data_IF_802923360244
#
_entry.id   IF_802923360244
#
_cell.length_a   1.000
_cell.length_b   1.000
_cell.length_c   1.000
_cell.angle_alpha   90.00
_cell.angle_beta   90.00
_cell.angle_gamma   90.00
#
_symmetry.space_group_name_H-M   'P 1'
#
loop_
_entity.id
_entity.type
_entity.pdbx_description
1 polymer ?
#
# COMPACT_ATOMS: atom_id res chain seq x y z
N UNK A 1 0.56 -18.55 -76.16
CA UNK A 1 0.94 -19.83 -76.12
C UNK A 1 1.47 -20.03 -74.77
N UNK A 2 0.54 -20.84 -73.84
CA UNK A 2 0.76 -21.47 -72.63
C UNK A 2 1.70 -20.34 -71.07
N UNK A 3 1.31 -20.15 -69.98
CA UNK A 3 -0.07 -20.66 -69.41
C UNK A 3 0.26 -20.65 -68.12
N UNK A 4 -1.34 -20.82 -67.52
CA UNK A 4 -1.34 -21.15 -66.46
C UNK A 4 -1.01 -20.02 -64.63
N UNK A 5 -1.65 -18.67 -64.42
CA UNK A 5 -3.16 -19.30 -63.40
C UNK A 5 -2.89 -19.87 -62.30
N UNK A 6 -3.64 -19.62 -61.18
CA UNK A 6 -3.51 -18.69 -59.69
C UNK A 6 -3.71 -19.52 -58.39
N UNK A 7 -3.96 -17.94 -57.76
CA UNK A 7 -5.15 -17.83 -56.31
C UNK A 7 -4.16 -16.96 -55.46
N UNK A 8 -4.88 -15.62 -55.25
CA UNK A 8 -5.95 -15.07 -54.60
C UNK A 8 -5.40 -15.55 -52.56
N UNK A 9 -5.87 -14.22 -52.08
CA UNK A 9 -6.98 -13.12 -52.16
C UNK A 9 -6.67 -12.69 -50.15
N UNK A 10 -6.71 -11.75 -49.83
CA UNK A 10 -7.49 -10.17 -49.96
C UNK A 10 -6.52 -9.20 -49.06
N UNK A 11 -6.54 -8.11 -49.40
CA UNK A 11 -7.42 -6.45 -49.82
C UNK A 11 -8.43 -6.73 -48.38
N UNK A 12 -8.27 -5.93 -47.50
CA UNK A 12 -8.14 -3.52 -47.69
C UNK A 12 -8.31 -3.58 -46.49
N UNK A 13 -7.92 -2.18 -45.75
CA UNK A 13 -8.37 -1.08 -44.87
C UNK A 13 -7.58 -0.48 -43.98
N UNK A 14 -7.01 0.70 -44.63
CA UNK A 14 -6.33 1.39 -43.89
C UNK A 14 -7.10 2.25 -43.30
N UNK A 15 -6.68 3.04 -42.26
CA UNK A 15 -7.42 4.26 -41.04
C UNK A 15 -6.47 4.52 -40.26
N UNK A 16 -5.51 5.48 -40.58
CA UNK A 16 -5.85 6.73 -39.74
C UNK A 16 -5.06 6.60 -38.04
N UNK A 17 -4.06 7.50 -37.44
CA UNK A 17 -3.31 8.73 -38.40
C UNK A 17 -2.43 9.29 -37.13
N UNK A 18 -1.62 9.80 -37.20
CA UNK A 18 -0.40 10.37 -36.43
C UNK A 18 -1.18 11.44 -35.36
N UNK A 19 -0.18 11.64 -34.33
CA UNK A 19 0.81 12.44 -33.34
C UNK A 19 1.88 11.84 -33.16
N UNK A 20 2.56 11.79 -32.90
CA UNK A 20 3.69 13.10 -33.28
C UNK A 20 5.17 13.20 -32.74
N UNK A 21 5.80 12.54 -32.09
CA UNK A 21 7.23 13.05 -31.72
C UNK A 21 7.87 14.00 -30.78
N UNK A 22 8.85 13.64 -29.78
CA UNK A 22 10.08 14.09 -29.40
C UNK A 22 10.19 13.45 -27.45
N UNK A 23 11.53 12.92 -27.78
CA UNK A 23 12.96 12.81 -28.10
C UNK A 23 14.07 12.71 -27.32
N UNK A 24 15.05 11.60 -27.48
CA UNK A 24 16.21 11.37 -26.75
C UNK A 24 16.12 11.57 -24.72
N UNK A 25 16.70 11.12 -24.36
CA UNK A 25 17.91 10.32 -24.12
C UNK A 25 17.79 9.59 -22.75
N UNK A 26 18.79 7.98 -23.19
CA UNK A 26 19.91 7.50 -22.84
C UNK A 26 20.09 7.53 -20.73
N UNK A 27 20.59 6.04 -20.62
CA UNK A 27 20.90 5.97 -19.07
C UNK A 27 20.63 5.25 -17.71
N UNK A 28 21.04 3.58 -18.18
CA UNK A 28 20.97 2.67 -17.28
C UNK A 28 21.64 2.99 -16.43
N UNK A 29 21.33 3.60 -15.49
CA UNK A 29 21.94 4.06 -13.79
C UNK A 29 21.82 3.22 -12.73
N UNK A 30 22.79 2.42 -12.18
CA UNK A 30 21.95 1.46 -10.68
C UNK A 30 22.38 2.65 -9.63
N UNK A 31 21.07 3.01 -8.89
CA UNK A 31 21.18 3.89 -7.70
C UNK A 31 19.91 2.91 -6.80
N UNK A 32 20.32 2.54 -5.60
CA UNK A 32 21.09 3.19 -4.72
C UNK A 32 19.88 3.70 -3.89
N UNK A 33 20.17 2.86 -2.53
CA UNK A 33 19.29 2.27 -1.23
C UNK A 33 19.63 3.93 -0.77
N UNK A 34 18.78 5.38 -0.91
CA UNK A 34 19.52 5.73 0.16
C UNK A 34 17.75 7.37 0.60
N UNK A 35 17.83 6.89 1.74
CA UNK A 35 16.89 8.17 2.13
C UNK A 35 15.26 8.53 1.67
N UNK A 36 14.80 7.97 2.31
CA UNK A 36 13.14 7.92 2.27
C UNK A 36 13.26 8.81 3.74
N UNK A 37 13.89 8.94 4.56
CA UNK A 37 13.55 9.80 5.69
C UNK A 37 13.91 10.78 5.72
N UNK A 38 14.28 11.79 4.77
CA UNK A 38 14.66 13.17 4.41
C UNK A 38 13.72 13.83 3.87
N UNK A 39 12.32 13.18 2.84
CA UNK A 39 10.76 14.00 2.56
C UNK A 39 10.21 13.60 3.91
N UNK A 40 9.98 12.93 4.48
CA UNK A 40 8.58 12.90 5.64
C UNK A 40 8.92 14.20 6.48
N UNK A 41 9.68 14.63 7.49
CA UNK A 41 9.79 14.99 8.22
C UNK A 41 9.65 16.99 7.92
N UNK A 42 9.58 17.23 6.54
CA UNK A 42 9.59 18.71 6.00
C UNK A 42 8.00 18.65 6.17
N UNK A 43 7.41 18.12 5.71
CA UNK A 43 5.52 18.14 6.35
C UNK A 43 5.01 17.88 7.54
N UNK A 44 6.05 16.91 8.68
CA UNK A 44 5.64 17.16 9.97
C UNK A 44 5.26 19.03 10.61
N UNK A 45 6.96 19.22 9.80
CA UNK A 45 7.29 20.71 10.88
C UNK A 45 6.33 21.96 10.55
N UNK A 46 5.73 21.75 8.77
CA UNK A 46 4.97 23.08 8.28
C UNK A 46 3.60 22.87 8.78
N UNK A 47 2.96 21.76 9.06
CA UNK A 47 1.51 21.70 9.48
C UNK A 47 1.56 22.33 10.93
N UNK A 48 2.21 21.99 11.68
CA UNK A 48 2.36 21.70 13.01
C UNK A 48 2.33 23.83 13.62
N UNK A 49 3.41 23.89 12.97
CA UNK A 49 3.73 25.69 12.78
C UNK A 49 2.79 26.40 12.16
N UNK A 50 2.27 25.85 10.96
CA UNK A 50 1.28 26.71 10.50
C UNK A 50 -0.07 27.03 11.40
N UNK A 51 -0.32 25.85 12.05
CA UNK A 51 -2.01 26.29 12.83
C UNK A 51 -1.10 26.96 14.20
N UNK A 52 -0.19 26.54 14.55
CA UNK A 52 0.03 27.68 15.94
C UNK A 52 0.23 29.36 15.45
N UNK A 53 0.96 29.41 14.24
CA UNK A 53 1.01 30.65 13.67
C UNK A 53 -0.44 31.34 13.26
N UNK A 54 -1.42 30.13 12.58
CA UNK A 54 -2.93 31.02 12.70
C UNK A 54 -3.35 31.52 13.53
N UNK A 55 -3.24 30.31 14.59
CA UNK A 55 -4.23 30.92 16.35
C UNK A 55 -3.25 32.02 17.26
N UNK A 56 -2.18 32.02 16.70
CA UNK A 56 -1.64 33.03 17.51
C UNK A 56 -1.83 34.37 16.89
N UNK A 57 -2.19 34.99 15.37
CA UNK A 57 -3.03 35.73 14.94
C UNK A 57 -4.07 36.01 14.77
N UNK A 58 -5.23 35.15 15.55
CA UNK A 58 -6.26 35.23 16.03
C UNK A 58 -6.21 36.19 17.50
N UNK A 59 -5.05 35.90 18.16
CA UNK A 59 -4.98 36.06 19.33
C UNK A 59 -4.54 37.85 19.39
N UNK A 60 -4.12 38.25 18.21
CA UNK A 60 -3.04 39.58 18.42
C UNK A 60 -4.31 40.15 17.99
N UNK A 61 -5.60 40.46 17.48
CA UNK A 61 -6.62 41.15 17.09
C UNK A 61 -7.25 41.59 18.32
N UNK A 62 -7.21 41.44 19.52
CA UNK A 62 -8.67 41.34 20.26
C UNK A 62 -8.10 42.71 21.70
N UNK A 63 -6.90 43.46 21.54
CA UNK A 63 -6.45 44.28 21.97
C UNK A 63 -7.14 45.88 21.31
N UNK A 64 -8.61 45.78 21.61
CA UNK A 64 -9.47 47.32 21.42
C UNK A 64 -8.85 48.04 22.82
N UNK A 65 -8.30 48.97 22.77
CA UNK A 65 -7.66 49.73 23.86
C UNK A 65 -9.07 50.64 23.86
N UNK A 66 -9.70 49.93 24.92
CA UNK A 66 -11.23 50.82 25.91
C UNK A 66 -10.75 51.86 25.99
N UNK A 67 -10.61 53.22 25.33
CA UNK A 67 -9.82 54.29 25.53
C UNK A 67 -10.88 55.08 26.91
N UNK A 68 -10.45 55.00 27.69
CA UNK A 68 -11.03 55.62 29.12
C UNK A 68 -11.81 56.94 28.63
N UNK A 69 -13.06 57.11 28.49
CA UNK A 69 -13.67 57.65 28.71
C UNK A 69 -14.66 57.48 30.09
N UNK A 70 -13.97 57.75 31.13
CA UNK A 70 -14.18 58.78 32.34
C UNK A 70 -14.76 57.95 33.31
N UNK A 71 -14.30 57.91 34.51
CA UNK A 71 -14.95 57.50 35.90
C UNK A 71 -16.53 57.75 35.59
N UNK A 72 -17.33 56.57 35.45
CA UNK A 72 -19.06 57.31 35.73
C UNK A 72 -19.33 56.18 36.44
N UNK A 73 -19.99 57.26 37.78
CA UNK A 73 -19.81 56.90 38.96
C UNK A 73 -21.42 55.44 38.79
N UNK A 74 -21.13 54.59 39.90
CA UNK A 74 -22.52 53.25 40.25
C UNK A 74 -23.59 53.97 39.85
N UNK A 75 -24.14 53.93 38.80
CA UNK A 75 -25.61 54.32 38.73
C UNK A 75 -26.37 53.06 38.82
N UNK A 76 -26.93 53.16 40.34
CA UNK A 76 -28.50 52.20 40.38
C UNK A 76 -29.27 52.00 39.23
N UNK A 77 -28.80 51.68 38.64
CA UNK A 77 -30.03 50.99 37.28
C UNK A 77 -30.19 52.70 36.33
N UNK A 78 -30.57 53.62 36.85
CA UNK A 78 -30.68 54.93 35.81
C UNK A 78 -29.59 55.58 35.51
N UNK A 79 -29.24 55.41 33.75
CA UNK A 79 -28.75 55.85 32.93
C UNK A 79 -29.21 57.79 33.22
N UNK A 80 -28.08 58.89 34.07
CA UNK A 80 -28.20 60.10 34.15
C UNK A 80 -28.18 60.77 32.97
N UNK A 81 -29.13 61.44 32.60
CA UNK A 81 -28.60 62.27 31.45
C UNK A 81 -28.61 63.68 32.23
N UNK A 82 -27.36 63.67 31.83
CA UNK A 82 -27.18 65.34 32.86
C UNK A 82 -27.38 66.50 32.20
N UNK A 83 -29.17 66.65 32.14
CA UNK A 83 -29.40 67.98 31.70
C UNK A 83 -29.46 69.35 33.14
N UNK A 84 -29.00 69.98 33.11
CA UNK A 84 -29.51 70.71 33.93
C UNK A 84 -30.47 72.14 33.95
N UNK A 85 -31.72 71.34 34.41
CA UNK A 85 -32.65 71.80 34.10
C UNK A 85 -33.20 73.34 34.59
N UNK A 86 -32.44 73.59 35.45
CA UNK A 86 -32.39 74.87 35.95
C UNK A 86 -31.86 76.11 35.23
N UNK A 87 -30.20 75.71 34.88
CA UNK A 87 -29.63 76.51 34.01
C UNK A 87 -30.81 76.43 32.49
N UNK A 88 -31.62 75.43 32.19
CA UNK A 88 -32.42 75.48 30.98
C UNK A 88 -33.60 76.62 31.01
N UNK A 89 -34.27 76.72 31.90
CA UNK A 89 -35.49 77.26 32.61
C UNK A 89 -34.69 78.97 32.11
N UNK A 90 -34.20 79.00 33.61
CA UNK A 90 -33.00 80.30 33.03
C UNK A 90 -32.35 80.83 31.73
N UNK A 91 -32.28 80.15 30.93
CA UNK A 91 -31.86 80.61 29.69
C UNK A 91 -33.35 81.17 28.96
N UNK A 92 -34.38 80.35 29.04
CA UNK A 92 -35.38 80.45 28.19
C UNK A 92 -36.13 81.87 28.54
N UNK A 93 -36.07 81.77 30.37
CA UNK A 93 -36.85 82.84 30.60
C UNK A 93 -35.69 84.26 30.51
N UNK A 94 -34.92 84.24 30.31
CA UNK A 94 -33.89 85.24 30.00
C UNK A 94 -33.77 85.61 28.25
N UNK A 95 -34.61 84.58 27.16
CA UNK A 95 -35.46 85.36 26.10
C UNK A 95 -36.62 85.51 25.72
N UNK A 96 -37.19 85.65 27.02
CA UNK A 96 -38.61 86.39 27.41
C UNK A 96 -39.90 85.32 27.20
N UNK A 97 -39.41 83.55 27.80
CA UNK A 97 -40.66 82.83 27.95
C UNK A 97 -40.64 82.93 29.40
N UNK A 98 -42.42 82.97 29.79
CA UNK A 98 -42.52 83.32 30.71
C UNK A 98 -41.92 81.45 31.87
N UNK A 99 -41.89 81.80 32.90
CA UNK A 99 -41.45 80.54 34.03
C UNK A 99 -42.36 79.24 33.56
N UNK A 100 -43.67 79.43 34.05
CA UNK A 100 -44.35 78.54 33.30
C UNK A 100 -44.03 77.36 32.05
N UNK A 101 -44.07 78.36 31.23
CA UNK A 101 -43.94 77.63 29.87
C UNK A 101 -42.38 77.01 29.67
N UNK A 102 -41.35 78.42 30.43
CA UNK A 102 -39.94 77.36 30.21
C UNK A 102 -39.71 76.32 31.21
N UNK A 103 -40.47 76.13 31.96
CA UNK A 103 -40.82 74.73 32.77
C UNK A 103 -41.62 73.43 31.97
N UNK A 104 -42.58 73.94 31.50
CA UNK A 104 -43.37 73.14 30.67
C UNK A 104 -42.61 72.36 29.44
N UNK A 105 -41.74 73.57 28.74
CA UNK A 105 -40.79 72.74 27.51
C UNK A 105 -39.79 71.83 28.31
N UNK A 106 -39.02 72.44 29.13
CA UNK A 106 -37.81 71.48 29.92
C UNK A 106 -38.18 70.33 30.36
N UNK A 107 -39.72 70.26 30.47
CA UNK A 107 -40.13 68.82 30.94
C UNK A 107 -40.35 67.64 30.08
N UNK A 108 -40.67 68.43 28.97
CA UNK A 108 -41.18 67.85 27.84
C UNK A 108 -39.66 67.40 26.82
N UNK A 109 -39.12 68.61 26.67
CA UNK A 109 -37.57 68.04 26.28
C UNK A 109 -37.18 66.93 27.55
N UNK A 110 -36.63 67.12 28.61
CA UNK A 110 -36.17 66.22 29.50
C UNK A 110 -36.96 64.46 29.34
N UNK A 111 -38.18 64.72 28.89
CA UNK A 111 -38.58 63.17 29.02
C UNK A 111 -38.89 62.80 27.49
N UNK A 112 -38.31 63.54 26.53
CA UNK A 112 -37.84 62.96 25.12
C UNK A 112 -36.81 62.25 24.93
N UNK A 113 -35.72 63.27 25.87
CA UNK A 113 -34.27 62.82 26.13
C UNK A 113 -34.38 61.24 27.03
N UNK A 114 -34.97 61.51 27.73
CA UNK A 114 -34.93 60.21 28.66
C UNK A 114 -35.70 59.13 27.41
N UNK A 115 -36.79 58.60 27.30
CA UNK A 115 -37.21 58.03 26.40
C UNK A 115 -36.20 57.61 25.14
N UNK A 116 -35.36 59.03 24.33
CA UNK A 116 -34.55 58.13 23.53
C UNK A 116 -33.19 57.59 24.16
N UNK A 117 -32.77 57.96 25.28
CA UNK A 117 -31.94 57.75 26.05
C UNK A 117 -31.80 56.31 26.24
N UNK A 118 -33.40 55.98 26.89
CA UNK A 118 -33.39 54.09 27.02
C UNK A 118 -33.86 53.37 25.50
N UNK A 119 -34.25 53.99 24.27
CA UNK A 119 -34.29 53.17 23.63
C UNK A 119 -32.66 52.85 22.47
N UNK A 120 -31.73 53.64 22.86
CA UNK A 120 -30.47 53.84 22.60
C UNK A 120 -30.08 52.48 23.84
N UNK A 121 -30.20 52.99 25.14
CA UNK A 121 -29.39 52.27 26.01
C UNK A 121 -29.55 50.56 25.75
N UNK A 122 -30.71 50.06 24.74
CA UNK A 122 -31.01 48.89 24.67
C UNK A 122 -29.63 47.90 23.51
N UNK A 123 -29.31 49.07 22.59
CA UNK A 123 -28.85 49.01 21.18
C UNK A 123 -27.38 48.86 22.31
N UNK A 124 -26.98 48.56 23.30
CA UNK A 124 -25.51 48.68 23.87
C UNK A 124 -25.41 48.00 25.32
N UNK A 125 -24.50 46.62 25.26
CA UNK A 125 -24.31 46.08 26.58
C UNK A 125 -22.99 47.19 27.19
N UNK A 126 -23.73 46.36 28.18
CA UNK A 126 -22.88 47.28 29.73
C UNK A 126 -20.91 46.64 29.77
N UNK A 127 -20.08 47.51 30.03
CA UNK A 127 -18.71 47.09 30.15
C UNK A 127 -18.64 45.79 30.60
N UNK A 128 -19.01 45.76 31.86
CA UNK A 128 -19.29 44.56 32.65
C UNK A 128 -20.06 43.13 31.95
N UNK A 129 -21.32 43.42 31.38
CA UNK A 129 -21.38 42.22 30.81
C UNK A 129 -20.75 41.87 29.32
N UNK A 130 -20.05 42.93 29.08
CA UNK A 130 -18.81 42.49 27.56
C UNK A 130 -17.92 41.97 28.11
N UNK A 131 -17.34 42.34 29.26
CA UNK A 131 -15.95 41.68 29.80
C UNK A 131 -16.46 40.42 30.60
N UNK A 132 -17.68 39.77 30.71
CA UNK A 132 -17.99 38.30 31.30
C UNK A 132 -18.37 37.46 29.80
N UNK A 133 -18.50 38.31 28.71
CA UNK A 133 -19.12 37.29 27.66
C UNK A 133 -17.26 36.90 27.18
N UNK A 134 -16.63 38.07 26.66
CA UNK A 134 -15.16 37.80 26.60
C UNK A 134 -14.29 36.90 27.78
N UNK A 135 -14.58 36.71 28.69
CA UNK A 135 -13.89 35.78 29.63
C UNK A 135 -14.57 34.67 29.23
N UNK A 136 -15.78 34.14 29.19
CA UNK A 136 -16.71 32.81 28.92
C UNK A 136 -15.61 32.43 27.10
N UNK A 137 -15.86 33.42 26.55
CA UNK A 137 -15.26 33.10 25.18
C UNK A 137 -13.58 32.48 25.02
N UNK A 138 -13.21 33.22 26.13
CA UNK A 138 -11.55 32.53 25.92
C UNK A 138 -11.19 31.65 26.71
N UNK A 139 -12.15 31.51 27.98
CA UNK A 139 -12.37 30.12 28.81
C UNK A 139 -12.71 28.88 28.02
N UNK A 140 -13.61 29.40 26.99
CA UNK A 140 -14.11 28.22 25.88
C UNK A 140 -13.45 28.07 24.78
N UNK A 141 -12.72 29.29 24.40
CA UNK A 141 -11.52 28.42 23.10
C UNK A 141 -10.21 28.11 23.75
N UNK A 142 -9.87 28.40 25.31
CA UNK A 142 -8.77 27.71 25.67
C UNK A 142 -9.09 26.00 26.04
N UNK A 143 -10.22 25.52 26.38
CA UNK A 143 -10.98 24.74 26.62
C UNK A 143 -10.70 23.78 25.31
N UNK A 144 -11.08 24.30 24.36
CA UNK A 144 -11.77 23.82 23.17
C UNK A 144 -10.12 23.87 22.47
N UNK A 145 -9.34 24.63 22.69
CA UNK A 145 -7.52 24.07 22.08
C UNK A 145 -6.70 23.21 23.11
N UNK A 146 -7.10 23.15 23.99
CA UNK A 146 -6.96 21.85 25.16
C UNK A 146 -7.36 20.64 24.90
N UNK A 147 -8.80 20.17 24.48
CA UNK A 147 -9.33 19.16 23.64
C UNK A 147 -8.78 18.90 22.63
N UNK A 148 -8.36 19.80 21.26
CA UNK A 148 -7.96 19.63 19.90
C UNK A 148 -6.63 18.98 20.36
N UNK A 149 -5.57 19.50 20.89
CA UNK A 149 -4.65 19.38 21.01
C UNK A 149 -4.19 18.16 21.81
N UNK A 150 -5.06 17.81 22.87
CA UNK A 150 -4.57 16.67 23.78
C UNK A 150 -5.11 15.14 22.59
N UNK A 151 -6.26 15.40 22.14
CA UNK A 151 -7.33 14.36 20.96
C UNK A 151 -5.73 14.49 20.16
N UNK A 152 -5.38 15.35 19.48
CA UNK A 152 -4.78 15.30 18.38
C UNK A 152 -3.40 14.47 18.47
N UNK A 153 -2.73 14.95 19.86
CA UNK A 153 -1.39 13.85 20.06
C UNK A 153 -1.83 12.65 21.04
N UNK A 154 -2.80 12.47 21.32
CA UNK A 154 -3.23 10.77 21.41
C UNK A 154 -3.52 10.15 20.06
N UNK A 155 -4.65 10.49 19.36
CA UNK A 155 -4.15 9.71 18.18
C UNK A 155 -3.02 9.60 17.37
N UNK A 156 -2.09 10.93 16.83
CA UNK A 156 -1.03 10.51 16.50
C UNK A 156 -0.56 9.30 17.42
N UNK A 157 -0.22 9.35 18.62
CA UNK A 157 0.77 8.48 19.43
C UNK A 157 0.31 6.82 18.85
N UNK A 158 -0.74 7.03 19.51
CA UNK A 158 -1.51 5.59 18.69
C UNK A 158 -1.66 5.24 17.38
N UNK A 159 -2.01 5.86 16.25
CA UNK A 159 -1.50 5.63 15.16
C UNK A 159 -0.22 5.21 14.69
N UNK A 160 0.93 5.88 15.12
CA UNK A 160 2.23 5.79 15.34
C UNK A 160 2.55 4.56 15.35
N UNK A 161 2.01 4.36 16.67
CA UNK A 161 2.47 2.87 17.37
C UNK A 161 1.81 2.13 17.18
N UNK A 162 0.77 2.02 16.29
CA UNK A 162 -0.15 0.64 15.34
C UNK A 162 0.83 0.70 14.04
N UNK A 163 0.87 1.63 13.51
CA UNK A 163 1.60 1.72 12.26
C UNK A 163 3.12 0.75 12.50
N UNK A 164 3.84 1.51 13.65
CA UNK A 164 4.62 0.56 13.71
C UNK A 164 4.85 -1.34 14.31
N UNK A 165 3.87 -0.95 14.88
CA UNK A 165 3.56 -2.79 15.24
C UNK A 165 3.20 -3.18 14.39
N UNK A 166 2.18 -2.88 13.36
CA UNK A 166 2.28 -3.98 11.95
C UNK A 166 3.40 -3.62 10.89
N UNK A 167 4.20 -2.51 11.05
CA UNK A 167 5.47 -2.72 10.66
C UNK A 167 6.54 -3.79 10.85
N UNK A 168 6.40 -4.14 12.05
CA UNK A 168 7.40 -5.42 12.57
C UNK A 168 7.03 -6.50 12.61
N UNK A 169 4.99 -6.57 12.25
CA UNK A 169 4.25 -8.18 12.10
C UNK A 169 4.58 -8.46 10.63
N UNK A 170 4.80 -7.60 9.66
CA UNK A 170 4.73 -7.64 8.30
C UNK A 170 6.77 -7.81 7.94
N UNK A 171 7.50 -7.18 8.77
CA UNK A 171 8.86 -7.80 8.37
C UNK A 171 9.28 -9.21 8.89
N UNK A 172 8.46 -9.42 10.36
CA UNK A 172 8.52 -11.22 10.88
C UNK A 172 7.84 -11.88 9.85
N UNK A 173 6.75 -11.84 9.02
CA UNK A 173 6.43 -12.33 8.16
C UNK A 173 7.22 -12.88 7.25
N UNK A 174 7.36 -11.83 6.65
CA UNK A 174 8.59 -11.84 5.61
C UNK A 174 9.96 -12.31 5.35
N UNK A 175 10.21 -12.35 6.98
CA UNK A 175 11.52 -13.62 7.58
C UNK A 175 11.26 -14.92 7.46
N UNK A 176 9.98 -15.10 8.64
CA UNK A 176 9.37 -16.52 8.01
C UNK A 176 8.94 -17.09 6.71
N UNK A 177 7.84 -16.51 5.95
CA UNK A 177 7.84 -16.64 4.62
C UNK A 177 9.54 -17.14 3.85
N UNK A 178 10.09 -16.28 3.99
CA UNK A 178 11.11 -16.33 3.17
C UNK A 178 12.20 -17.72 3.58
N UNK A 179 12.36 -17.91 5.03
CA UNK A 179 12.79 -19.44 5.71
C UNK A 179 12.05 -20.60 5.12
N UNK A 180 10.87 -20.37 5.46
CA UNK A 180 9.87 -21.52 4.47
C UNK A 180 10.34 -21.60 3.31
N UNK A 181 10.79 -20.84 2.49
CA UNK A 181 10.96 -21.12 1.01
C UNK A 181 12.16 -21.53 0.63
N UNK A 182 13.54 -21.12 1.58
CA UNK A 182 14.45 -21.56 1.49
C UNK A 182 14.68 -23.03 1.58
N UNK A 183 13.96 -23.67 2.77
CA UNK A 183 14.02 -24.67 3.40
C UNK A 183 12.81 -25.56 2.61
N UNK A 184 11.70 -25.17 1.87
CA UNK A 184 11.21 -26.07 0.67
C UNK A 184 12.13 -26.33 -0.26
N UNK A 185 12.55 -25.19 -1.03
CA UNK A 185 13.91 -25.38 -2.01
C UNK A 185 14.81 -26.59 -1.65
N UNK A 186 15.19 -26.09 -0.40
CA UNK A 186 16.80 -27.34 -0.09
C UNK A 186 16.23 -28.65 -0.01
N UNK A 187 14.60 -29.05 0.94
CA UNK A 187 14.20 -29.91 0.94
C UNK A 187 14.00 -30.76 -0.51
N UNK A 188 13.47 -30.36 -1.41
CA UNK A 188 12.70 -30.39 -2.81
C UNK A 188 14.66 -30.44 -3.57
N UNK A 189 15.32 -29.94 -3.19
CA UNK A 189 16.56 -30.51 -3.90
C UNK A 189 17.22 -31.71 -3.25
N UNK A 190 17.13 -31.89 -2.32
CA UNK A 190 17.83 -32.53 -1.72
C UNK A 190 17.11 -34.63 -1.93
N UNK A 191 15.63 -34.52 -2.17
CA UNK A 191 14.74 -35.50 -2.61
C UNK A 191 14.67 -35.76 -4.03
N UNK A 192 14.76 -34.64 -4.97
CA UNK A 192 15.32 -34.94 -6.40
C UNK A 192 16.75 -35.32 -6.42
N UNK A 193 17.45 -35.09 -5.92
CA UNK A 193 19.45 -35.31 -5.68
C UNK A 193 19.30 -36.98 -5.00
N UNK A 194 18.38 -37.10 -4.25
CA UNK A 194 18.35 -38.99 -3.81
C UNK A 194 17.64 -39.90 -4.39
N UNK A 195 15.92 -39.14 -5.27
CA UNK A 195 16.00 -40.19 -5.90
C UNK A 195 16.38 -40.27 -7.05
N UNK A 196 17.36 -39.44 -7.98
CA UNK A 196 18.46 -39.32 -8.90
C UNK A 196 19.10 -40.31 -8.60
N UNK A 197 20.11 -39.83 -7.34
CA UNK A 197 20.70 -41.47 -7.17
C UNK A 197 20.16 -42.86 -7.02
N UNK A 198 19.17 -42.95 -6.15
CA UNK A 198 18.48 -43.92 -6.00
C UNK A 198 17.68 -45.12 -7.87
N UNK A 199 17.60 -44.01 -9.09
CA UNK A 199 17.21 -44.51 -10.32
C UNK A 199 18.98 -44.79 -10.88
N UNK A 200 19.57 -44.05 -10.32
CA UNK A 200 20.81 -44.66 -11.17
C UNK A 200 21.68 -45.91 -10.69
N UNK A 201 21.61 -46.34 -9.53
CA UNK A 201 21.96 -47.18 -8.93
C UNK A 201 20.61 -48.66 -9.27
N UNK A 202 19.78 -48.35 -9.27
CA UNK A 202 18.51 -49.64 -10.06
C UNK A 202 19.38 -49.61 -11.31
N UNK A 203 18.96 -48.40 -12.46
CA UNK A 203 19.52 -48.73 -13.42
C UNK A 203 21.21 -49.46 -13.96
N UNK A 204 21.63 -49.19 -12.95
CA UNK A 204 23.40 -49.98 -12.82
C UNK A 204 23.18 -51.89 -12.43
N UNK A 205 22.05 -52.01 -11.62
CA UNK A 205 21.47 -52.86 -11.19
C UNK A 205 21.13 -53.99 -12.32
N UNK A 206 20.39 -52.95 -13.31
CA UNK A 206 19.65 -53.97 -14.23
C UNK A 206 20.30 -53.58 -15.46
N UNK A 207 21.49 -53.13 -15.48
CA UNK A 207 22.46 -53.00 -16.46
C UNK A 207 23.46 -54.49 -16.16
N UNK A 208 23.44 -54.70 -15.35
CA UNK A 208 24.97 -55.25 -14.75
C UNK A 208 23.80 -56.76 -14.29
N UNK A 209 22.64 -57.31 -14.16
CA UNK A 209 21.64 -57.65 -14.30
C UNK A 209 21.50 -58.77 -15.99
N UNK A 210 21.18 -57.53 -16.89
CA UNK A 210 21.11 -57.77 -18.18
C UNK A 210 22.47 -58.19 -18.74
N UNK A 211 24.00 -57.32 -18.78
CA UNK A 211 25.11 -57.86 -19.27
C UNK A 211 24.74 -59.56 -18.16
N UNK A 212 24.69 -59.97 -17.28
CA UNK A 212 24.67 -61.49 -16.84
C UNK A 212 23.93 -62.13 -17.52
N UNK A 213 23.05 -62.17 -17.97
CA UNK A 213 21.77 -63.01 -19.08
C UNK A 213 22.33 -63.23 -20.22
N UNK A 214 22.91 -61.61 -20.95
CA UNK A 214 23.85 -61.80 -22.47
C UNK A 214 24.84 -63.04 -21.97
N UNK A 215 25.80 -62.76 -20.94
CA UNK A 215 27.00 -63.52 -20.64
C UNK A 215 26.59 -65.33 -20.38
N UNK A 216 25.22 -65.31 -20.24
CA UNK A 216 24.61 -66.72 -20.03
C UNK A 216 24.25 -67.32 -20.75
N UNK A 217 23.74 -66.59 -21.84
CA UNK A 217 22.87 -66.87 -22.88
C UNK A 217 23.81 -67.08 -24.23
N UNK A 218 25.14 -66.52 -24.43
CA UNK A 218 26.42 -66.66 -24.74
C UNK A 218 27.04 -68.06 -24.71
N UNK A 219 27.24 -68.35 -23.83
CA UNK A 219 27.83 -69.66 -23.02
C UNK A 219 26.78 -71.03 -23.42
N UNK A 220 25.26 -70.37 -23.50
CA UNK A 220 24.38 -71.90 -23.89
C UNK A 220 24.28 -71.84 -25.20
N UNK A 221 24.18 -70.52 -25.97
CA UNK A 221 25.13 -70.54 -27.87
C UNK A 221 26.02 -71.67 -28.13
N UNK A 222 27.36 -71.12 -27.47
CA UNK A 222 28.43 -72.03 -27.40
C UNK A 222 28.51 -73.56 -27.44
N UNK A 223 27.58 -73.80 -25.97
CA UNK A 223 27.25 -75.14 -25.52
C UNK A 223 26.47 -75.75 -26.54
N UNK A 224 25.39 -75.31 -27.03
CA UNK A 224 24.57 -75.77 -28.24
C UNK A 224 25.34 -76.28 -29.41
N UNK A 225 26.22 -75.13 -29.73
CA UNK A 225 26.79 -75.12 -30.86
C UNK A 225 27.83 -76.40 -30.41
N UNK A 226 28.74 -76.60 -29.25
CA UNK A 226 29.38 -77.93 -29.33
C UNK A 226 28.76 -78.57 -29.65
N UNK A 227 27.88 -79.35 -29.05
CA UNK A 227 27.06 -80.83 -28.74
C UNK A 227 26.65 -80.74 -30.22
N UNK A 228 26.05 -79.58 -31.13
CA UNK A 228 25.95 -79.81 -32.41
C UNK A 228 26.73 -80.56 -33.84
N UNK A 229 27.96 -79.74 -33.21
CA UNK A 229 29.37 -79.97 -33.68
C UNK A 229 29.48 -81.38 -33.95
N UNK A 230 29.92 -82.09 -32.47
CA UNK A 230 29.62 -83.53 -32.35
C UNK A 230 28.84 -84.35 -32.21
N UNK A 231 27.47 -84.03 -32.32
CA UNK A 231 26.01 -84.45 -33.05
C UNK A 231 26.41 -85.12 -34.60
N UNK A 232 26.84 -83.74 -35.30
CA UNK A 232 27.09 -84.02 -36.50
C UNK A 232 28.43 -84.63 -36.96
N UNK A 233 29.88 -85.17 -36.28
CA UNK A 233 30.40 -86.11 -35.89
C UNK A 233 30.35 -87.37 -35.84
N UNK A 234 29.21 -87.30 -35.08
CA UNK A 234 28.12 -89.47 -34.31
C UNK A 234 27.67 -89.69 -36.03
N UNK A 235 26.85 -88.62 -36.00
CA UNK A 235 25.77 -88.91 -37.52
C UNK A 235 27.31 -89.60 -38.69
N UNK A 236 27.95 -88.34 -38.96
CA UNK A 236 28.74 -88.66 -40.25
C UNK A 236 29.70 -90.28 -39.53
N UNK A 237 30.60 -90.48 -38.41
CA UNK A 237 30.31 -91.70 -38.11
C UNK A 237 29.59 -92.99 -38.35
N UNK A 238 28.03 -92.83 -38.09
CA UNK A 238 27.26 -94.08 -38.77
C UNK A 238 27.08 -94.19 -39.75
N UNK A 239 27.18 -93.13 -40.62
CA UNK A 239 27.03 -93.31 -42.08
C UNK A 239 28.22 -93.66 -42.92
N UNK A 240 29.47 -93.74 -42.36
CA UNK A 240 30.94 -94.56 -42.60
C UNK A 240 30.65 -96.14 -42.08
N UNK A 241 30.23 -96.22 -40.96
CA UNK A 241 29.92 -97.35 -40.72
C UNK A 241 28.90 -98.22 -41.41
N UNK A 242 27.79 -97.62 -41.77
CA UNK A 242 27.00 -98.91 -42.58
C UNK A 242 27.27 -98.82 -44.03
N UNK A 243 27.90 -97.33 -44.56
CA UNK A 243 28.46 -97.90 -45.85
C UNK A 243 29.21 -99.14 -45.80
N UNK A 244 30.44 -98.99 -44.84
CA UNK A 244 31.48 -100.08 -44.80
C UNK A 244 30.54 -101.34 -44.97
N UNK A 245 29.67 -101.56 -43.98
CA UNK A 245 28.83 -102.58 -43.32
C UNK A 245 28.33 -103.29 -45.13
N UNK A 246 27.29 -102.17 -45.42
CA UNK A 246 27.05 -102.37 -46.92
C UNK A 246 27.77 -103.14 -47.88
N UNK A 247 28.73 -102.65 -48.00
CA UNK A 247 30.10 -103.08 -49.20
C UNK A 247 30.59 -104.39 -48.32
N UNK A 248 30.64 -104.87 -46.92
CA UNK A 248 31.49 -105.50 -46.50
C UNK A 248 30.08 -106.98 -46.88
N UNK A 249 28.97 -106.77 -46.74
CA UNK A 249 27.96 -107.79 -47.07
C UNK A 249 27.98 -108.16 -48.35
N UNK A 250 28.01 -106.84 -49.23
CA UNK A 250 27.96 -107.03 -51.31
C UNK A 250 28.87 -108.19 -51.56
N UNK A 251 30.72 -107.49 -51.12
CA UNK A 251 31.72 -108.45 -51.44
C UNK A 251 31.23 -110.16 -50.73
N UNK A 252 30.82 -110.24 -49.69
CA UNK A 252 30.91 -111.30 -48.91
C UNK A 252 30.14 -112.43 -50.52
N UNK A 253 28.85 -111.79 -50.31
CA UNK A 253 27.68 -112.82 -51.36
C UNK A 253 28.07 -112.83 -52.47
N UNK A 254 28.91 -111.61 -53.07
CA UNK A 254 29.81 -111.74 -54.35
C UNK A 254 30.53 -113.03 -54.43
N UNK A 255 31.19 -112.83 -53.30
CA UNK A 255 32.18 -113.85 -53.18
C UNK A 255 31.60 -115.97 -52.91
N UNK A 256 29.88 -115.90 -52.39
CA UNK A 256 29.75 -117.20 -52.97
C UNK A 256 28.53 -117.09 -53.98
N UNK A 257 28.86 -116.53 -54.43
CA UNK A 257 27.93 -116.71 -56.08
C UNK A 257 29.29 -116.62 -56.95
N UNK A 258 29.98 -115.88 -57.11
CA UNK A 258 31.08 -116.91 -58.04
C UNK A 258 31.94 -118.09 -57.60
#
# INVERSE_FOLDING_TARGET
MFGMLPQSRMAAGAACKRVGQLVANSGLRRLGVSNVSSFESSIFDHSANNFSASISLISRYRHYECRQISQLVKSNGKRLFLVDTLALVRKLEGQGVPSNQAEAITAAITEVLNDSLENISHSFVSKGEMQKIEMIQDSNLSKFKSEVQSSQGHHFSLLGHETEKLRNDIEKMRSELRYEIDKVTAGQRLDLNLERGRIRDELANQNAETTNLTNKLDREIHGLRAQLEAAKYDVIKYCIGTLVSISAVGLAVLRILM
#
